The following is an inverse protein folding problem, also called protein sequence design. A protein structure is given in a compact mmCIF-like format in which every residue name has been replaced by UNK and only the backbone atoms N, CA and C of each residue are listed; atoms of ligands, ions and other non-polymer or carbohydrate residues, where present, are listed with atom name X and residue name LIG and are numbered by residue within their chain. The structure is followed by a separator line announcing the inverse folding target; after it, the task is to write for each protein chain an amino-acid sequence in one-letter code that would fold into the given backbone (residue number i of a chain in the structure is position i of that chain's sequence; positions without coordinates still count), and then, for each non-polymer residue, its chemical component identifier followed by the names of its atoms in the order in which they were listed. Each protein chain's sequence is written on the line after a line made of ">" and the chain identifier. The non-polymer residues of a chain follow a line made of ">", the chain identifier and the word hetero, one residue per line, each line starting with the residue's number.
data_IF_964106099075
#
_entry.id   IF_964106099075
#
_cell.length_a   1.000
_cell.length_b   1.000
_cell.length_c   1.000
_cell.angle_alpha   90.00
_cell.angle_beta   90.00
_cell.angle_gamma   90.00
#
_symmetry.space_group_name_H-M   'P 1'
#
loop_
_entity.id
_entity.type
_entity.pdbx_description
1 polymer ?
#
# COMPACT_ATOMS: atom_id res chain seq x y z
N UNK A 1 31.01 -2.91 14.36
CA UNK A 1 29.92 -3.58 14.17
C UNK A 1 28.79 -3.38 13.76
N UNK A 2 28.62 -3.57 12.15
CA UNK A 2 27.64 -3.48 11.45
C UNK A 2 26.96 -3.92 11.62
N UNK A 3 25.18 -3.96 12.09
CA UNK A 3 24.68 -4.92 12.08
C UNK A 3 23.34 -4.36 11.82
N UNK A 4 22.59 -4.95 10.73
CA UNK A 4 21.46 -4.81 9.83
C UNK A 4 20.35 -3.70 10.43
N UNK A 5 20.48 -3.75 11.55
CA UNK A 5 18.86 -3.62 12.58
C UNK A 5 18.09 -4.59 13.13
N UNK A 6 17.06 -4.07 13.99
CA UNK A 6 16.22 -5.02 14.56
C UNK A 6 15.65 -5.92 13.25
N UNK A 7 14.91 -7.20 13.48
CA UNK A 7 13.88 -7.64 12.74
C UNK A 7 12.65 -7.03 11.76
N UNK A 8 12.49 -6.64 10.93
CA UNK A 8 11.42 -5.77 10.09
C UNK A 8 10.40 -6.65 9.81
N UNK A 9 9.22 -5.53 9.55
CA UNK A 9 7.84 -6.09 9.46
C UNK A 9 7.15 -5.61 8.15
N UNK A 10 6.53 -6.01 7.41
CA UNK A 10 5.28 -5.82 6.29
C UNK A 10 4.80 -6.66 5.73
N UNK A 11 4.16 -6.37 4.61
CA UNK A 11 3.05 -7.09 4.25
C UNK A 11 3.63 -7.26 2.46
N UNK A 12 2.85 -8.24 1.68
CA UNK A 12 2.78 -8.19 0.45
C UNK A 12 3.27 -7.12 -0.15
N UNK A 13 3.78 -6.51 -1.23
CA UNK A 13 3.39 -5.51 -2.32
C UNK A 13 4.26 -4.46 -0.99
N UNK A 14 4.66 -4.57 -0.22
CA UNK A 14 5.06 -3.34 0.63
C UNK A 14 6.56 -3.48 0.60
N UNK A 15 7.14 -2.54 0.07
CA UNK A 15 8.70 -2.71 -0.37
C UNK A 15 9.42 -2.23 1.25
N UNK A 16 10.33 -2.85 1.66
CA UNK A 16 11.40 -2.42 2.41
C UNK A 16 12.88 -2.21 1.67
N UNK A 17 13.66 -1.03 2.28
CA UNK A 17 14.74 -0.70 2.61
C UNK A 17 15.77 -1.63 3.15
N UNK A 18 16.85 -2.04 3.55
CA UNK A 18 18.27 -2.67 3.67
C UNK A 18 18.76 -1.73 3.35
N UNK A 19 19.54 -1.60 4.56
CA UNK A 19 20.47 -0.42 4.43
C UNK A 19 21.50 -0.67 5.74
N UNK A 20 22.62 -0.59 5.44
CA UNK A 20 23.91 -1.07 6.48
C UNK A 20 23.47 0.31 7.84
N UNK A 21 23.90 -0.21 8.92
CA UNK A 21 23.26 0.82 10.12
C UNK A 21 24.89 1.82 10.08
N UNK A 22 24.44 2.86 10.31
CA UNK A 22 26.23 3.21 10.01
C UNK A 22 27.28 3.19 9.11
N UNK A 23 26.89 3.35 7.95
CA UNK A 23 27.88 3.34 6.89
C UNK A 23 28.84 3.91 7.22
N UNK A 24 30.42 3.78 6.91
CA UNK A 24 31.56 4.88 6.93
C UNK A 24 31.30 5.08 5.69
N UNK A 25 31.12 6.43 4.88
CA UNK A 25 31.11 7.01 3.39
C UNK A 25 32.19 5.84 2.48
N UNK A 26 33.22 6.21 2.86
CA UNK A 26 34.95 5.57 2.19
C UNK A 26 34.52 3.60 1.74
N UNK A 27 33.18 3.43 2.48
CA UNK A 27 33.11 1.99 2.50
C UNK A 27 32.00 1.62 1.53
N UNK A 28 31.17 2.25 0.62
CA UNK A 28 30.28 1.78 0.71
C UNK A 28 30.04 0.68 -0.34
N UNK A 29 31.41 0.55 -1.65
CA UNK A 29 31.31 -0.54 -1.94
C UNK A 29 31.73 -2.05 -1.63
N UNK A 30 32.06 -1.69 -0.21
CA UNK A 30 32.40 -2.92 0.70
C UNK A 30 30.77 -3.87 1.35
N UNK A 31 29.59 -3.07 1.11
CA UNK A 31 28.82 -3.63 1.52
C UNK A 31 27.69 -4.23 0.29
N UNK A 32 27.09 -5.43 0.60
CA UNK A 32 26.06 -5.99 -0.47
C UNK A 32 25.14 -6.89 0.37
N UNK A 33 23.86 -7.05 -0.19
CA UNK A 33 22.78 -7.96 0.35
C UNK A 33 23.09 -8.93 -0.62
N UNK A 34 21.97 -10.03 0.29
CA UNK A 34 21.81 -11.48 -0.60
C UNK A 34 20.60 -11.99 0.40
N UNK A 35 19.71 -12.35 -0.94
CA UNK A 35 18.74 -13.28 0.04
C UNK A 35 19.03 -14.46 0.42
N UNK A 36 18.96 -15.05 1.92
CA UNK A 36 19.72 -16.68 2.22
C UNK A 36 18.24 -17.45 2.46
N UNK A 37 17.49 -16.65 2.91
CA UNK A 37 15.91 -17.53 2.56
C UNK A 37 14.89 -16.40 2.37
N UNK A 38 14.04 -17.71 1.43
CA UNK A 38 12.95 -17.50 0.79
C UNK A 38 11.97 -17.84 1.09
N UNK A 39 10.63 -17.85 1.10
CA UNK A 39 9.28 -18.19 1.11
C UNK A 39 9.32 -19.59 -0.54
N UNK A 40 9.08 -20.68 0.20
CA UNK A 40 9.79 -21.43 -1.38
C UNK A 40 8.85 -21.14 -2.49
N UNK A 41 7.92 -20.19 -2.99
CA UNK A 41 6.91 -19.48 -3.83
C UNK A 41 7.44 -18.27 -4.49
N UNK A 42 8.38 -17.66 -3.41
CA UNK A 42 9.23 -16.49 -3.82
C UNK A 42 9.90 -16.23 -4.97
N UNK A 43 9.83 -15.60 -5.63
CA UNK A 43 10.56 -14.91 -6.66
C UNK A 43 11.66 -13.74 -6.39
N UNK A 44 11.58 -12.88 -5.35
CA UNK A 44 12.09 -11.84 -4.79
C UNK A 44 13.43 -12.08 -5.14
N UNK A 45 14.18 -11.25 -5.68
CA UNK A 45 15.65 -10.91 -5.77
C UNK A 45 15.96 -9.51 -5.32
N UNK A 46 17.09 -9.30 -4.98
CA UNK A 46 17.95 -7.89 -4.73
C UNK A 46 19.43 -7.89 -5.35
N UNK A 47 19.70 -6.50 -5.63
CA UNK A 47 20.61 -6.13 -6.37
C UNK A 47 22.03 -6.40 -6.13
N UNK A 48 22.79 -5.47 -6.54
CA UNK A 48 24.01 -5.67 -5.50
C UNK A 48 24.35 -4.31 -5.10
N UNK A 49 23.50 -3.88 -4.72
CA UNK A 49 24.31 -2.08 -4.06
C UNK A 49 24.44 -1.84 -2.84
N UNK A 50 25.03 -1.25 -2.32
CA UNK A 50 24.44 -0.97 -0.40
C UNK A 50 23.42 -1.05 -0.05
N UNK A 51 22.69 -0.23 -0.66
CA UNK A 51 21.26 -0.21 -0.23
C UNK A 51 20.49 -0.80 -1.05
N UNK A 52 19.59 -1.45 -1.06
CA UNK A 52 19.15 -2.34 -1.84
C UNK A 52 17.26 -2.55 -1.21
N UNK A 53 16.09 -2.62 -2.47
CA UNK A 53 14.79 -2.34 -2.00
C UNK A 53 14.57 -3.93 -2.24
N UNK A 54 13.54 -4.69 -0.87
CA UNK A 54 13.40 -5.95 -0.76
C UNK A 54 12.08 -5.71 -1.23
N UNK A 55 11.27 -6.57 -2.82
CA UNK A 55 10.09 -6.11 -2.81
C UNK A 55 9.51 -7.48 -2.51
N UNK A 56 8.54 -7.95 -1.42
CA UNK A 56 8.28 -9.09 -1.00
C UNK A 56 7.20 -9.99 -1.91
N UNK A 57 7.26 -10.80 -2.17
CA UNK A 57 5.73 -11.20 -3.39
C UNK A 57 5.16 -12.54 -2.50
N UNK A 58 5.71 -12.98 -1.58
CA UNK A 58 5.14 -14.27 -0.79
C UNK A 58 5.45 -13.66 0.31
N UNK A 59 4.55 -14.37 1.51
CA UNK A 59 3.88 -14.18 2.61
C UNK A 59 4.96 -15.06 3.50
N UNK A 60 5.65 -14.60 4.51
CA UNK A 60 6.47 -15.40 5.50
C UNK A 60 7.80 -15.07 5.83
N UNK A 61 8.88 -15.41 5.98
CA UNK A 61 10.23 -14.83 6.50
C UNK A 61 11.15 -15.43 5.09
N UNK A 62 11.59 -13.76 5.16
CA UNK A 62 13.08 -13.78 4.80
C UNK A 62 14.36 -13.25 4.83
N UNK A 63 15.33 -13.94 4.90
CA UNK A 63 16.44 -13.55 5.52
C UNK A 63 17.48 -12.95 4.37
N UNK A 64 17.39 -12.00 4.71
CA UNK A 64 19.15 -11.16 4.07
C UNK A 64 20.11 -11.06 4.91
N UNK A 65 21.38 -11.31 4.33
CA UNK A 65 22.56 -11.22 4.71
C UNK A 65 22.82 -9.87 4.41
N UNK A 66 23.98 -9.64 5.24
CA UNK A 66 24.38 -8.26 4.76
C UNK A 66 25.77 -8.87 4.85
N UNK A 67 26.74 -8.84 4.02
CA UNK A 67 27.80 -8.86 4.34
C UNK A 67 28.64 -7.37 4.37
N UNK A 68 29.16 -7.50 5.53
CA UNK A 68 30.32 -5.96 5.32
C UNK A 68 31.68 -6.14 5.71
N UNK A 69 32.71 -5.40 5.81
CA UNK A 69 34.14 -5.48 6.29
C UNK A 69 34.09 -6.42 7.47
N UNK A 70 33.43 -6.27 8.62
CA UNK A 70 33.65 -6.42 9.68
C UNK A 70 32.67 -8.00 9.60
N UNK A 71 32.30 -8.59 8.78
CA UNK A 71 31.78 -9.86 8.54
C UNK A 71 30.08 -9.95 8.31
N UNK A 72 29.75 -11.15 7.90
CA UNK A 72 28.15 -11.26 7.82
C UNK A 72 27.39 -10.88 8.97
N UNK A 73 26.03 -10.27 8.79
CA UNK A 73 25.02 -10.34 9.48
C UNK A 73 23.87 -10.26 8.81
N UNK A 74 22.85 -11.13 9.58
CA UNK A 74 21.54 -11.21 8.90
C UNK A 74 20.35 -10.73 9.69
N UNK A 75 19.96 -9.85 8.25
CA UNK A 75 18.34 -9.45 8.71
C UNK A 75 17.21 -10.05 8.76
N UNK A 76 15.94 -10.65 9.53
CA UNK A 76 14.99 -10.65 9.47
C UNK A 76 14.02 -9.91 9.15
N UNK A 77 12.69 -10.03 7.61
CA UNK A 77 12.02 -9.40 7.18
C UNK A 77 10.79 -10.45 7.74
N UNK A 78 9.84 -10.16 8.43
CA UNK A 78 8.57 -10.70 8.28
C UNK A 78 7.56 -9.97 7.44
N UNK A 79 6.89 -11.22 6.54
CA UNK A 79 5.92 -10.73 5.98
C UNK A 79 4.94 -11.08 5.77
N UNK A 80 3.93 -10.37 5.95
CA UNK A 80 2.36 -11.10 6.41
C UNK A 80 1.54 -10.78 4.41
N UNK A 81 0.66 -11.58 4.56
CA UNK A 81 -0.46 -11.57 3.28
C UNK A 81 -0.93 -9.93 3.23
N UNK A 82 -1.43 -9.25 2.01
CA UNK A 82 -1.82 -8.23 1.95
C UNK A 82 -3.65 -8.55 2.19
N UNK A 83 -3.84 -7.39 3.07
CA UNK A 83 -5.06 -7.63 3.51
C UNK A 83 -5.47 -7.05 2.81
N UNK A 84 -5.41 -5.80 2.19
CA UNK A 84 -5.86 -4.85 1.12
C UNK A 84 -6.58 -5.30 0.10
N UNK A 85 -7.83 -4.70 0.11
CA UNK A 85 -9.28 -5.25 -1.22
C UNK A 85 -9.14 -3.71 -1.51
N UNK A 86 -9.52 -4.01 -3.11
CA UNK A 86 -9.65 -3.25 -4.06
C UNK A 86 -11.07 -2.45 -3.79
N UNK A 87 -11.20 -1.04 -3.44
CA UNK A 87 -12.68 -0.27 -2.87
C UNK A 87 -12.47 0.71 -4.12
N UNK A 88 -13.86 0.56 -4.77
CA UNK A 88 -14.18 1.91 -5.76
C UNK A 88 -14.64 2.61 -4.94
N UNK A 89 -14.22 3.97 -5.22
CA UNK A 89 -15.12 5.42 -4.71
C UNK A 89 -15.72 5.74 -6.40
N UNK A 90 -17.32 6.02 -6.30
CA UNK A 90 -17.95 6.89 -6.84
C UNK A 90 -18.38 7.97 -7.55
N UNK A 91 -18.65 9.12 -8.20
CA UNK A 91 -19.14 9.77 -8.50
C UNK A 91 -20.04 10.62 -9.62
N UNK A 92 -21.19 10.34 -9.47
CA UNK A 92 -21.76 11.27 -10.79
C UNK A 92 -21.53 12.43 -11.34
N UNK A 93 -21.44 12.81 -12.85
CA UNK A 93 -20.69 13.84 -13.17
C UNK A 93 -21.98 15.30 -12.99
N UNK A 94 -23.32 14.58 -12.71
CA UNK A 94 -24.34 15.40 -12.78
C UNK A 94 -25.11 16.17 -11.52
N UNK A 95 -23.98 15.31 -10.57
CA UNK A 95 -24.18 16.24 -9.18
C UNK A 95 -22.73 17.03 -8.63
N UNK A 96 -21.92 17.03 -9.49
CA UNK A 96 -20.86 17.95 -9.60
C UNK A 96 -21.01 19.15 -10.07
N UNK A 97 -20.45 19.97 -9.44
CA UNK A 97 -20.28 21.86 -10.01
C UNK A 97 -19.71 21.30 -11.24
N UNK A 98 -19.68 22.42 -12.29
CA UNK A 98 -19.20 22.46 -13.59
C UNK A 98 -17.14 22.55 -13.04
N UNK A 99 -16.28 21.72 -13.84
CA UNK A 99 -15.09 21.65 -13.54
C UNK A 99 -14.07 21.59 -14.65
N UNK A 100 -12.87 21.97 -14.46
CA UNK A 100 -12.11 21.01 -15.69
C UNK A 100 -11.14 19.79 -15.00
N UNK A 101 -10.85 20.51 -13.66
CA UNK A 101 -9.87 18.97 -13.34
C UNK A 101 -10.86 18.64 -11.63
N UNK A 102 -10.64 17.57 -11.68
CA UNK A 102 -11.22 16.96 -10.41
C UNK A 102 -10.28 15.68 -9.66
N UNK A 103 -9.73 15.84 -8.40
CA UNK A 103 -9.04 14.99 -7.13
C UNK A 103 -9.93 14.43 -6.16
N UNK A 104 -9.51 13.17 -6.26
CA UNK A 104 -10.14 12.17 -4.98
C UNK A 104 -8.76 12.56 -4.05
N UNK A 105 -9.47 12.69 -2.46
CA UNK A 105 -8.82 12.57 -1.29
C UNK A 105 -9.91 11.99 -0.09
N UNK A 106 -8.78 11.62 0.58
CA UNK A 106 -9.34 10.93 1.72
C UNK A 106 -8.49 10.52 2.84
N UNK A 107 -8.61 10.02 3.98
CA UNK A 107 -7.41 9.81 4.94
C UNK A 107 -6.96 8.74 3.95
N UNK A 108 -7.12 7.96 3.00
CA UNK A 108 -6.25 6.94 2.90
C UNK A 108 -4.86 7.57 1.94
N UNK A 109 -5.00 8.74 1.41
CA UNK A 109 -3.56 9.47 1.15
C UNK A 109 -3.10 10.85 1.55
N UNK A 110 -3.43 10.45 3.15
CA UNK A 110 -3.45 11.84 3.85
C UNK A 110 -3.72 12.82 3.46
N UNK A 111 -5.50 13.20 2.77
CA UNK A 111 -6.31 14.40 2.29
C UNK A 111 -5.17 15.28 1.08
N UNK A 112 -4.57 14.32 0.93
CA UNK A 112 -3.74 15.23 -0.48
C UNK A 112 -4.42 15.55 -1.93
N UNK A 113 -4.28 16.62 -2.65
CA UNK A 113 -4.90 16.82 -4.03
C UNK A 113 -3.44 16.98 -4.81
N UNK A 114 -4.51 16.47 -6.36
CA UNK A 114 -3.31 16.34 -6.99
C UNK A 114 -2.72 15.67 -7.77
N UNK A 115 -2.97 14.13 -6.68
CA UNK A 115 -2.04 12.84 -6.87
C UNK A 115 -3.13 12.29 -7.92
N UNK A 116 -4.39 12.05 -6.81
CA UNK A 116 -5.12 11.08 -7.18
C UNK A 116 -6.17 11.78 -7.62
N UNK A 117 -5.99 11.32 -9.48
CA UNK A 117 -7.39 11.79 -10.54
C UNK A 117 -8.25 10.02 -10.53
N UNK A 118 -9.54 10.57 -10.53
CA UNK A 118 -10.50 9.47 -10.88
C UNK A 118 -10.50 9.55 -12.10
N UNK A 119 -10.52 7.76 -12.67
CA UNK A 119 -11.02 8.03 -14.28
C UNK A 119 -12.43 8.14 -14.68
N UNK A 120 -12.73 9.00 -15.77
CA UNK A 120 -13.97 9.19 -16.24
C UNK A 120 -14.87 8.52 -17.39
N UNK A 121 -15.75 7.95 -17.26
CA UNK A 121 -17.06 7.06 -18.64
C UNK A 121 -18.05 7.27 -17.88
N UNK A 122 -19.13 7.28 -19.07
CA UNK A 122 -20.52 6.88 -19.01
C UNK A 122 -21.11 8.02 -17.84
N UNK A 123 -20.35 8.98 -17.76
CA UNK A 123 -20.78 9.97 -16.76
C UNK A 123 -20.52 10.05 -15.57
N UNK A 124 -19.88 8.40 -14.97
CA UNK A 124 -19.48 8.56 -13.51
C UNK A 124 -18.01 8.95 -13.65
N UNK A 125 -17.02 9.50 -12.78
CA UNK A 125 -16.36 9.54 -12.09
C UNK A 125 -16.02 7.76 -11.16
N UNK A 126 -14.45 7.69 -11.05
CA UNK A 126 -14.37 6.28 -10.40
C UNK A 126 -13.12 6.54 -10.44
N UNK A 127 -12.89 6.38 -8.85
CA UNK A 127 -11.26 6.02 -8.44
C UNK A 127 -11.57 5.03 -7.38
N UNK A 128 -10.47 3.83 -8.41
CA UNK A 128 -10.00 2.25 -7.73
C UNK A 128 -8.86 1.92 -7.18
N UNK A 129 -8.85 1.87 -5.14
CA UNK A 129 -7.46 2.05 -5.12
C UNK A 129 -7.97 0.43 -3.80
N UNK A 130 -6.40 0.41 -3.56
CA UNK A 130 -6.43 -1.19 -2.41
C UNK A 130 -5.99 -0.34 -0.82
N UNK A 131 -7.64 -0.90 -0.10
CA UNK A 131 -7.70 -0.36 1.14
C UNK A 131 -8.07 -1.68 2.46
N UNK A 132 -7.39 -1.63 3.41
CA UNK A 132 -7.30 -2.25 4.41
C UNK A 132 -9.10 -2.60 4.74
N UNK A 133 -9.70 -3.60 5.40
CA UNK A 133 -10.84 -3.55 5.52
C UNK A 133 -11.55 -2.69 6.86
N UNK A 134 -12.67 -1.97 5.66
CA UNK A 134 -13.20 -0.50 6.78
C UNK A 134 -14.17 0.14 6.23
N UNK A 135 -14.73 0.87 6.55
CA UNK A 135 -15.09 2.06 6.30
C UNK A 135 -14.44 3.37 5.51
N UNK A 136 -14.70 3.95 4.74
CA UNK A 136 -13.85 4.77 3.85
C UNK A 136 -14.84 5.73 3.57
N UNK A 137 -14.13 7.06 3.22
CA UNK A 137 -14.89 8.43 3.15
C UNK A 137 -13.53 8.83 1.28
N UNK A 138 -14.12 9.14 0.13
CA UNK A 138 -13.18 9.90 -0.06
C UNK A 138 -14.48 11.22 -1.15
N UNK A 139 -13.70 12.38 -0.99
CA UNK A 139 -13.42 13.66 -1.56
C UNK A 139 -13.76 13.72 -2.67
N UNK A 140 -14.77 13.54 -4.07
CA UNK A 140 -14.13 14.44 -5.12
C UNK A 140 -14.18 16.06 -4.94
N UNK A 141 -12.83 16.38 -5.61
CA UNK A 141 -12.66 17.52 -5.02
C UNK A 141 -12.30 18.45 -6.65
N UNK A 142 -13.42 18.85 -6.93
CA UNK A 142 -13.18 19.72 -8.42
C UNK A 142 -12.44 20.96 -8.07
N UNK A 143 -11.55 21.19 -9.09
CA UNK A 143 -10.68 22.13 -9.33
C UNK A 143 -9.60 22.32 -8.21
N UNK A 144 -9.30 21.34 -7.03
CA UNK A 144 -9.31 21.69 -5.99
C UNK A 144 -9.10 22.19 -4.69
N UNK A 145 -10.80 23.06 -5.35
CA UNK A 145 -12.00 23.79 -4.15
C UNK A 145 -12.33 22.68 -2.89
N UNK A 146 -11.93 22.90 -2.15
CA UNK A 146 -12.89 22.34 -0.78
C UNK A 146 -14.40 22.86 -0.57
N UNK A 147 -14.00 23.90 -1.04
CA UNK A 147 -15.39 24.35 -0.59
C UNK A 147 -16.34 24.20 -1.70
N UNK A 148 -16.18 23.27 -2.85
CA UNK A 148 -17.01 23.36 -3.67
C UNK A 148 -17.49 21.42 -3.49
N UNK A 149 -16.72 20.70 -2.58
CA UNK A 149 -16.97 19.30 -2.34
C UNK A 149 -17.57 19.02 -1.08
N UNK A 150 -18.54 19.92 -0.40
CA UNK A 150 -19.48 19.19 0.59
C UNK A 150 -20.46 17.96 0.52
N UNK A 151 -21.00 18.15 -0.86
CA UNK A 151 -21.78 16.67 -1.42
C UNK A 151 -20.90 15.78 -2.51
N UNK A 152 -19.36 16.17 -2.08
CA UNK A 152 -18.97 15.22 -3.04
C UNK A 152 -18.44 13.88 -2.20
N UNK A 153 -18.66 13.72 -0.96
CA UNK A 153 -18.34 12.44 -0.06
C UNK A 153 -19.15 11.49 -0.41
N UNK A 154 -17.99 10.49 -0.78
CA UNK A 154 -18.63 8.71 -1.10
C UNK A 154 -17.79 7.96 -0.01
N UNK A 155 -18.68 7.24 0.61
CA UNK A 155 -18.62 5.59 1.26
C UNK A 155 -18.33 4.74 0.71
N UNK A 156 -17.40 4.34 0.59
CA UNK A 156 -17.41 2.98 0.24
C UNK A 156 -16.56 1.82 1.31
N UNK A 157 -16.53 1.02 1.16
CA UNK A 157 -16.68 -0.64 2.60
C UNK A 157 -15.54 -1.78 1.66
N UNK A 158 -14.37 -1.37 2.06
CA UNK A 158 -13.36 -2.48 1.97
C UNK A 158 -13.81 -3.70 2.82
N UNK A 159 -13.99 -4.84 1.66
CA UNK A 159 -14.57 -5.96 2.75
C UNK A 159 -13.78 -7.17 2.18
N UNK A 160 -13.73 -7.79 3.47
CA UNK A 160 -13.11 -9.30 3.44
C UNK A 160 -13.87 -10.41 2.26
N UNK A 161 -13.23 -10.80 1.37
CA UNK A 161 -13.69 -11.55 0.18
C UNK A 161 -14.55 -12.48 0.92
N UNK A 162 -14.75 -12.94 2.26
CA UNK A 162 -15.06 -13.96 2.43
C UNK A 162 -16.74 -13.59 3.00
N UNK A 163 -17.65 -13.30 1.85
CA UNK A 163 -18.67 -13.26 1.60
C UNK A 163 -19.59 -13.84 2.72
N UNK A 164 -20.38 -13.34 4.14
CA UNK A 164 -20.92 -14.13 5.33
C UNK A 164 -22.71 -13.78 4.43
N UNK A 165 -23.14 -15.12 3.93
CA UNK A 165 -24.40 -15.08 3.57
C UNK A 165 -25.03 -14.48 4.46
N UNK A 166 -25.56 -13.28 3.98
CA UNK A 166 -27.00 -12.41 4.45
C UNK A 166 -27.95 -13.49 4.71
N UNK A 167 -28.51 -14.06 6.10
CA UNK A 167 -29.20 -14.34 6.39
C UNK A 167 -30.74 -13.51 6.56
N UNK A 168 -30.63 -12.83 5.33
CA UNK A 168 -32.57 -12.04 5.51
C UNK A 168 -33.72 -12.67 6.34
N UNK A 169 -33.56 -13.13 7.29
CA UNK A 169 -34.94 -13.69 7.93
C UNK A 169 -36.22 -12.98 7.47
N UNK A 170 -37.05 -13.46 6.67
CA UNK A 170 -38.35 -13.03 6.66
C UNK A 170 -38.77 -12.99 8.09
N UNK A 171 -39.30 -11.66 8.06
CA UNK A 171 -40.19 -10.57 9.15
C UNK A 171 -41.97 -12.38 8.83
N UNK A 172 -42.35 -12.47 9.84
CA UNK A 172 -43.69 -13.18 9.63
C UNK A 172 -44.41 -11.85 10.47
N UNK A 173 -45.19 -11.43 9.89
CA UNK A 173 -46.32 -10.98 10.27
C UNK A 173 -47.51 -11.53 11.29
N UNK A 174 -48.02 -11.20 12.07
CA UNK A 174 -49.22 -11.47 12.22
C UNK A 174 -50.29 -10.20 12.59
#
# INVERSE_FOLDING_TARGET
>A
MHHPGPPRFTSVGQTVELAPRRPDADDADAFSWTLTETPPESAATLGSDAVEILEPDEPGVYRARLSAPDGDHDQTVRVFPDERHPVEFTAHADELPQMDEISVTGRFNDHRLGIDTPDYADHVFSFETRLLPGEYTATFVPDGNFREAPGTRRSSTGRNGRGSPSTRRPRTGR
#
